data_IF_185211706983
#
_entry.id   IF_185211706983
#
_cell.length_a   1.000
_cell.length_b   1.000
_cell.length_c   1.000
_cell.angle_alpha   90.00
_cell.angle_beta   90.00
_cell.angle_gamma   90.00
#
_symmetry.space_group_name_H-M   'P 1'
#
loop_
_entity.id
_entity.type
_entity.pdbx_description
1 polymer ?
#
# COMPACT_ATOMS: atom_id res chain seq x y z
N UNK A 1 -2.01 -5.21 -41.83
CA UNK A 1 -2.49 -6.00 -42.40
C UNK A 1 -2.83 -6.99 -42.34
N UNK A 2 -3.71 -7.71 -41.46
CA UNK A 2 -3.78 -8.58 -40.67
C UNK A 2 -4.90 -10.61 -42.08
N UNK A 3 -4.05 -10.61 -42.60
CA UNK A 3 -4.49 -11.62 -43.63
C UNK A 3 -5.29 -12.52 -42.48
N UNK A 4 -6.14 -12.76 -42.66
CA UNK A 4 -7.01 -14.29 -41.99
C UNK A 4 -8.27 -14.85 -43.00
N UNK A 5 -8.64 -15.41 -42.67
CA UNK A 5 -8.94 -16.58 -44.11
C UNK A 5 -10.51 -15.83 -44.24
N UNK A 6 -11.09 -15.97 -45.20
CA UNK A 6 -12.40 -15.16 -45.75
C UNK A 6 -13.22 -15.28 -45.20
N UNK A 7 -13.46 -15.94 -44.35
CA UNK A 7 -14.62 -16.43 -43.23
C UNK A 7 -14.56 -15.76 -41.95
N UNK A 8 -13.49 -15.25 -41.95
CA UNK A 8 -13.21 -14.13 -40.56
C UNK A 8 -13.51 -12.87 -40.61
N UNK A 9 -13.39 -12.15 -42.39
CA UNK A 9 -13.23 -11.06 -42.48
C UNK A 9 -14.41 -10.57 -43.14
N UNK A 10 -15.53 -10.77 -42.58
CA UNK A 10 -16.82 -10.46 -43.03
C UNK A 10 -17.53 -10.52 -41.26
N UNK A 11 -16.52 -10.94 -40.85
CA UNK A 11 -17.61 -11.03 -38.93
C UNK A 11 -16.48 -10.09 -38.19
N UNK A 12 -15.38 -9.35 -38.41
CA UNK A 12 -14.77 -8.46 -37.14
C UNK A 12 -14.14 -7.22 -38.41
N UNK A 13 -14.82 -6.05 -38.93
CA UNK A 13 -14.38 -4.92 -39.21
C UNK A 13 -13.47 -4.78 -37.91
N UNK A 14 -12.36 -3.42 -38.06
CA UNK A 14 -12.16 -2.34 -37.50
C UNK A 14 -12.15 -1.43 -38.12
N UNK A 15 -13.11 -0.29 -38.21
CA UNK A 15 -13.10 1.21 -38.26
C UNK A 15 -12.09 1.91 -37.68
N UNK A 16 -11.19 3.16 -37.99
CA UNK A 16 -10.32 3.73 -37.45
C UNK A 16 -10.75 5.67 -37.76
N UNK A 17 -11.00 5.99 -36.57
CA UNK A 17 -10.64 7.53 -36.47
C UNK A 17 -9.81 8.00 -35.59
N UNK A 18 -9.24 9.01 -35.95
CA UNK A 18 -8.18 9.46 -35.09
C UNK A 18 -8.81 10.73 -33.65
N UNK A 19 -9.94 11.23 -33.70
CA UNK A 19 -10.63 11.54 -32.73
C UNK A 19 -9.99 12.77 -32.13
N UNK A 20 -8.57 13.18 -32.19
CA UNK A 20 -7.90 13.95 -31.14
C UNK A 20 -6.89 14.28 -32.24
N UNK A 21 -6.03 15.35 -32.13
CA UNK A 21 -4.46 15.94 -32.10
C UNK A 21 -3.78 15.34 -30.80
N UNK A 22 -2.98 14.65 -31.27
CA UNK A 22 -1.55 13.95 -30.03
C UNK A 22 -0.52 15.27 -30.14
N UNK A 23 -0.51 16.83 -30.46
CA UNK A 23 0.36 17.63 -30.26
C UNK A 23 -0.38 18.24 -29.51
N UNK A 24 -1.35 19.17 -29.85
CA UNK A 24 -2.35 20.28 -29.09
C UNK A 24 -3.09 19.46 -28.45
N UNK A 25 -3.16 19.96 -27.45
CA UNK A 25 -4.56 19.85 -26.44
C UNK A 25 -5.35 20.77 -26.63
N UNK A 26 -6.37 20.55 -28.01
CA UNK A 26 -7.29 21.38 -28.42
C UNK A 26 -8.38 20.39 -29.03
N UNK A 27 -9.64 20.72 -28.94
CA UNK A 27 -10.90 20.24 -29.45
C UNK A 27 -10.61 20.65 -30.80
N UNK A 28 -10.62 19.42 -31.71
CA UNK A 28 -10.77 19.34 -33.03
C UNK A 28 -12.12 18.95 -33.66
N UNK A 29 -13.34 19.79 -34.00
CA UNK A 29 -14.81 19.65 -34.14
C UNK A 29 -14.71 18.37 -35.08
N UNK A 30 -13.51 18.60 -36.46
CA UNK A 30 -13.98 17.45 -37.20
C UNK A 30 -13.36 16.33 -36.99
N UNK A 31 -12.10 15.99 -36.30
CA UNK A 31 -11.79 14.82 -35.93
C UNK A 31 -13.10 14.26 -34.57
N UNK A 32 -13.21 14.93 -33.77
CA UNK A 32 -14.55 14.36 -32.92
C UNK A 32 -15.69 14.09 -33.54
N UNK A 33 -16.11 14.36 -33.93
CA UNK A 33 -17.66 14.19 -34.83
C UNK A 33 -17.47 12.98 -35.36
N UNK A 34 -15.91 12.74 -36.85
CA UNK A 34 -16.06 11.67 -37.20
C UNK A 34 -15.70 10.49 -36.49
N UNK A 35 -14.85 10.42 -34.98
CA UNK A 35 -14.72 9.58 -34.20
C UNK A 35 -16.23 9.36 -33.49
N UNK A 36 -16.96 9.56 -33.21
CA UNK A 36 -18.45 9.90 -32.43
C UNK A 36 -19.59 9.27 -33.86
N UNK A 37 -19.38 9.55 -34.88
CA UNK A 37 -20.21 8.79 -35.71
C UNK A 37 -19.67 7.74 -36.16
N UNK A 38 -18.28 6.93 -36.16
CA UNK A 38 -17.27 6.15 -36.20
C UNK A 38 -18.01 4.96 -34.79
N UNK A 39 -18.11 5.54 -33.80
CA UNK A 39 -18.50 4.96 -32.39
C UNK A 39 -19.40 4.72 -32.14
N UNK A 40 -20.30 5.33 -32.82
CA UNK A 40 -22.09 5.47 -32.68
C UNK A 40 -22.52 3.86 -33.79
N UNK A 41 -21.95 3.60 -34.91
CA UNK A 41 -22.05 2.31 -35.75
C UNK A 41 -20.98 1.25 -35.47
N UNK A 42 -20.61 1.20 -34.86
CA UNK A 42 -19.42 0.42 -34.05
C UNK A 42 -20.53 -0.95 -32.65
N UNK A 43 -19.91 -1.93 -33.15
CA UNK A 43 -20.31 -3.19 -31.60
C UNK A 43 -19.80 -2.69 -30.48
N UNK A 44 -18.32 -2.18 -30.56
CA UNK A 44 -17.25 -1.75 -29.42
C UNK A 44 -16.47 -0.59 -29.93
N UNK A 45 -16.14 0.45 -29.25
CA UNK A 45 -15.21 1.66 -28.88
C UNK A 45 -14.02 1.19 -27.89
N UNK A 46 -12.85 1.09 -28.91
CA UNK A 46 -11.63 1.46 -27.92
C UNK A 46 -10.95 2.54 -28.20
N UNK A 47 -10.65 3.13 -27.27
CA UNK A 47 -10.07 4.57 -27.60
C UNK A 47 -8.70 3.85 -26.83
N UNK A 48 -8.22 4.76 -27.57
CA UNK A 48 -6.44 4.68 -27.54
C UNK A 48 -6.46 6.06 -26.64
N UNK A 49 -6.05 6.23 -25.71
CA UNK A 49 -5.71 7.31 -25.08
C UNK A 49 -4.36 7.66 -23.91
N UNK A 50 -3.75 8.78 -23.59
CA UNK A 50 -2.48 8.74 -22.69
C UNK A 50 -1.60 10.14 -22.84
N UNK A 51 -0.68 10.09 -22.20
CA UNK A 51 0.47 11.56 -21.96
C UNK A 51 1.39 12.07 -23.32
N UNK A 52 1.01 12.71 -23.86
CA UNK A 52 1.92 13.26 -24.99
C UNK A 52 3.40 13.90 -24.24
N UNK A 53 3.95 13.68 -25.00
CA UNK A 53 5.75 14.41 -24.50
C UNK A 53 5.40 15.91 -23.82
N UNK A 54 4.36 16.64 -24.46
CA UNK A 54 4.19 18.01 -23.71
C UNK A 54 3.70 17.32 -22.36
N UNK A 55 2.97 16.53 -21.97
CA UNK A 55 2.49 16.27 -20.47
C UNK A 55 3.52 15.47 -19.91
N UNK A 56 4.01 14.45 -20.20
CA UNK A 56 4.62 13.86 -19.37
C UNK A 56 6.20 13.52 -20.41
N UNK A 57 7.36 14.03 -19.75
CA UNK A 57 8.69 13.87 -20.35
C UNK A 57 10.01 13.99 -19.45
N UNK A 58 11.28 13.50 -19.53
CA UNK A 58 12.04 13.64 -19.08
C UNK A 58 12.82 15.04 -18.83
N UNK A 59 12.89 15.82 -17.71
CA UNK A 59 13.38 17.03 -17.51
C UNK A 59 12.39 18.36 -17.15
N UNK A 60 11.38 17.85 -16.98
CA UNK A 60 10.32 18.33 -16.24
C UNK A 60 9.59 17.63 -15.28
N UNK A 61 8.60 17.92 -13.96
CA UNK A 61 7.69 17.58 -13.52
C UNK A 61 6.05 18.17 -14.23
N UNK A 62 5.26 17.24 -13.97
CA UNK A 62 3.84 16.96 -13.78
C UNK A 62 3.53 17.80 -12.73
N UNK A 63 2.46 19.05 -13.59
CA UNK A 63 1.83 19.97 -12.43
C UNK A 63 0.44 19.56 -11.93
N UNK A 64 0.24 18.15 -12.54
CA UNK A 64 -1.34 18.02 -12.11
C UNK A 64 -1.39 16.31 -12.62
N UNK A 65 -2.30 15.60 -11.94
CA UNK A 65 -2.70 14.39 -12.86
C UNK A 65 -3.54 14.49 -13.68
N UNK A 66 -4.33 15.33 -14.32
CA UNK A 66 -5.48 15.21 -15.64
C UNK A 66 -4.49 15.41 -16.36
N UNK A 67 -5.28 14.14 -17.76
CA UNK A 67 -5.20 14.02 -18.71
C UNK A 67 -5.19 15.22 -19.94
N UNK A 68 -5.06 15.28 -21.04
CA UNK A 68 -5.55 16.27 -22.52
C UNK A 68 -7.13 16.39 -22.00
N UNK A 69 -7.36 17.58 -22.12
CA UNK A 69 -8.94 17.53 -22.35
C UNK A 69 -9.60 17.61 -23.26
N UNK A 70 -8.97 17.58 -24.35
CA UNK A 70 -9.65 17.01 -25.93
C UNK A 70 -9.72 15.25 -25.52
N UNK A 71 -8.92 14.68 -25.24
CA UNK A 71 -8.99 13.45 -25.25
C UNK A 71 -10.40 13.16 -24.04
N UNK A 72 -9.86 13.59 -22.45
CA UNK A 72 -11.21 13.82 -21.98
C UNK A 72 -12.81 13.76 -22.59
N UNK A 73 -12.49 14.88 -23.24
CA UNK A 73 -14.15 15.58 -23.83
C UNK A 73 -13.96 14.03 -25.07
N UNK A 74 -13.41 13.37 -25.70
CA UNK A 74 -13.75 12.27 -26.75
C UNK A 74 -14.44 11.30 -25.87
N UNK A 75 -13.88 10.97 -24.76
CA UNK A 75 -14.48 9.77 -23.98
C UNK A 75 -15.74 10.24 -23.86
N UNK A 76 -15.96 11.42 -23.46
CA UNK A 76 -17.19 11.89 -22.50
C UNK A 76 -18.71 11.61 -23.92
N UNK A 77 -17.62 12.39 -24.79
CA UNK A 77 -18.66 12.41 -25.88
C UNK A 77 -19.11 11.13 -26.98
N UNK A 78 -18.29 10.06 -26.90
CA UNK A 78 -18.53 8.70 -27.53
C UNK A 78 -19.15 7.77 -26.57
N UNK A 79 -19.07 8.04 -25.23
CA UNK A 79 -20.20 7.50 -24.34
C UNK A 79 -21.62 8.21 -24.30
N UNK A 80 -22.03 8.97 -24.87
CA UNK A 80 -23.01 9.29 -25.32
C UNK A 80 -23.63 8.44 -26.06
N UNK A 81 -23.08 8.01 -27.16
CA UNK A 81 -23.78 7.30 -28.14
C UNK A 81 -23.52 5.75 -28.09
N UNK A 82 -22.37 5.24 -27.59
CA UNK A 82 -22.09 3.97 -27.19
C UNK A 82 -21.40 3.24 -25.92
N UNK A 83 -22.15 2.28 -25.54
CA UNK A 83 -21.77 1.76 -24.03
C UNK A 83 -21.07 1.04 -23.98
N UNK A 84 -20.55 0.37 -24.74
CA UNK A 84 -19.37 -0.39 -24.95
C UNK A 84 -18.29 -0.11 -24.79
N UNK A 85 -17.37 0.80 -24.22
CA UNK A 85 -16.14 1.42 -24.60
C UNK A 85 -15.52 0.80 -23.98
N UNK A 86 -14.01 0.72 -24.11
CA UNK A 86 -13.18 -0.01 -23.80
C UNK A 86 -11.99 1.34 -24.10
N UNK A 87 -11.17 1.77 -23.01
CA UNK A 87 -10.12 2.66 -22.91
C UNK A 87 -8.73 2.06 -22.65
N UNK A 88 -7.78 2.41 -23.69
CA UNK A 88 -6.49 2.11 -23.58
C UNK A 88 -5.49 3.11 -23.13
N UNK A 89 -4.99 3.04 -21.93
CA UNK A 89 -4.39 3.84 -21.37
C UNK A 89 -2.72 3.91 -21.53
N UNK A 90 -1.74 5.00 -21.90
CA UNK A 90 -0.55 4.97 -22.37
C UNK A 90 0.13 6.07 -21.60
N UNK A 91 0.55 5.88 -20.41
CA UNK A 91 1.13 6.75 -19.63
C UNK A 91 1.63 6.21 -18.30
N UNK A 92 3.40 7.00 -18.06
CA UNK A 92 4.02 6.18 -16.88
C UNK A 92 3.73 6.65 -15.57
N UNK A 93 2.90 7.77 -15.37
CA UNK A 93 3.10 7.95 -14.20
C UNK A 93 0.89 7.64 -14.26
N UNK A 94 0.41 7.77 -12.64
CA UNK A 94 -0.80 8.39 -12.39
C UNK A 94 -1.29 8.99 -12.90
N UNK A 95 -3.18 8.81 -14.07
CA UNK A 95 -4.08 10.08 -14.49
C UNK A 95 -5.26 9.77 -13.53
N UNK A 96 -6.04 10.94 -13.61
CA UNK A 96 -7.33 10.91 -13.29
C UNK A 96 -8.16 10.88 -14.53
N UNK A 97 -9.07 9.86 -13.59
CA UNK A 97 -10.09 9.01 -14.86
C UNK A 97 -11.42 9.53 -14.31
N UNK A 98 -11.90 10.90 -15.03
CA UNK A 98 -13.46 11.24 -14.35
C UNK A 98 -13.99 10.36 -15.10
N UNK A 99 -14.09 9.11 -16.15
CA UNK A 99 -15.20 8.71 -16.61
C UNK A 99 -14.98 6.86 -16.15
N UNK A 100 -13.68 7.01 -15.62
CA UNK A 100 -13.72 5.31 -15.03
C UNK A 100 -14.78 4.49 -14.76
N UNK A 101 -15.83 4.70 -14.19
CA UNK A 101 -16.99 4.10 -13.57
C UNK A 101 -17.90 4.15 -14.43
N UNK A 102 -17.88 5.09 -16.23
CA UNK A 102 -18.95 4.77 -17.32
C UNK A 102 -18.42 3.66 -18.41
N UNK A 103 -16.99 3.66 -18.25
CA UNK A 103 -17.09 2.78 -19.30
C UNK A 103 -16.34 1.03 -18.88
N UNK A 104 -16.81 0.55 -20.11
CA UNK A 104 -16.99 -1.27 -19.86
C UNK A 104 -15.64 -2.03 -19.51
N UNK A 105 -14.34 -1.36 -19.78
CA UNK A 105 -12.75 -1.61 -18.95
C UNK A 105 -12.06 -0.35 -19.66
N UNK A 106 -11.06 -0.65 -18.64
CA UNK A 106 -9.67 -0.21 -19.16
C UNK A 106 -8.63 -0.72 -18.61
N UNK A 107 -7.63 -0.98 -19.79
CA UNK A 107 -6.30 -1.83 -20.31
C UNK A 107 -5.22 -0.50 -19.88
N UNK A 108 -4.65 -0.79 -18.72
CA UNK A 108 -3.91 0.52 -18.75
C UNK A 108 -1.94 -0.30 -19.12
N UNK A 109 -1.83 0.36 -20.03
CA UNK A 109 -0.72 -0.29 -20.95
C UNK A 109 0.58 0.51 -20.47
N UNK A 110 0.22 1.69 -19.85
CA UNK A 110 1.39 2.20 -19.19
C UNK A 110 2.88 2.57 -20.33
N UNK A 111 4.24 2.53 -20.02
CA UNK A 111 5.27 3.16 -21.22
C UNK A 111 5.74 1.80 -21.61
N UNK A 112 4.47 0.89 -22.88
CA UNK A 112 5.20 -0.57 -23.39
C UNK A 112 6.47 0.21 -24.50
N UNK A 113 7.03 -1.04 -25.03
CA UNK A 113 7.84 -1.06 -25.91
C UNK A 113 7.68 -1.43 -27.49
N UNK A 114 8.22 -1.65 -28.09
CA UNK A 114 8.22 -1.91 -29.73
C UNK A 114 7.52 -2.59 -30.05
N UNK A 115 7.09 -3.54 -29.36
CA UNK A 115 5.77 -4.38 -29.77
C UNK A 115 4.16 -4.22 -28.97
N UNK A 116 4.14 -3.11 -28.67
CA UNK A 116 2.72 -2.82 -27.92
C UNK A 116 1.45 -2.74 -28.61
N UNK A 117 1.10 -2.31 -29.95
CA UNK A 117 0.08 -2.63 -30.68
C UNK A 117 -0.10 -4.13 -31.09
N UNK A 118 0.91 -4.98 -31.00
CA UNK A 118 0.55 -6.79 -31.27
C UNK A 118 -0.04 -7.22 -30.04
N UNK A 119 0.76 -6.20 -28.79
CA UNK A 119 0.26 -7.18 -27.12
C UNK A 119 -1.21 -6.92 -27.38
N UNK A 120 -1.06 -5.41 -27.06
CA UNK A 120 -3.00 -5.00 -27.03
C UNK A 120 -3.94 -5.60 -28.01
N UNK A 121 -3.72 -6.03 -29.17
CA UNK A 121 -4.55 -6.31 -30.06
C UNK A 121 -4.50 -7.86 -29.52
N UNK A 122 -3.28 -8.47 -29.24
CA UNK A 122 -4.11 -9.92 -28.66
C UNK A 122 -4.42 -9.97 -27.32
N UNK A 123 -4.50 -9.41 -26.73
CA UNK A 123 -5.10 -8.76 -25.15
C UNK A 123 -7.00 -8.68 -25.54
N UNK A 124 -7.15 -7.04 -26.14
CA UNK A 124 -7.94 -7.15 -26.84
C UNK A 124 -9.18 -7.78 -27.46
N UNK A 125 -8.61 -9.04 -28.14
CA UNK A 125 -8.91 -10.15 -28.97
C UNK A 125 -8.73 -11.49 -28.55
N UNK A 126 -8.74 -11.52 -27.22
CA UNK A 126 -9.03 -12.41 -26.02
C UNK A 126 -8.00 -13.65 -26.19
N UNK A 127 -7.07 -13.47 -27.01
CA UNK A 127 -5.62 -14.60 -27.49
C UNK A 127 -4.78 -14.65 -26.40
N UNK A 128 -4.82 -13.26 -25.76
CA UNK A 128 -4.08 -13.69 -24.14
C UNK A 128 -4.65 -12.73 -23.70
N UNK A 129 -4.86 -13.50 -22.41
CA UNK A 129 -5.29 -13.43 -20.91
C UNK A 129 -4.57 -11.99 -20.26
N UNK A 130 -4.96 -11.34 -20.19
CA UNK A 130 -3.93 -10.10 -19.06
C UNK A 130 -3.95 -10.64 -18.22
N UNK A 131 -2.34 -10.35 -17.14
CA UNK A 131 -1.99 -10.98 -16.15
C UNK A 131 -1.20 -9.69 -15.40
N UNK A 132 -1.16 -8.76 -15.64
CA UNK A 132 -0.84 -7.67 -15.59
C UNK A 132 -0.97 -7.43 -13.79
N UNK A 133 -0.34 -6.62 -13.12
CA UNK A 133 -1.20 -5.98 -11.43
C UNK A 133 -0.07 -4.55 -11.39
N UNK A 134 -1.45 -3.83 -11.10
CA UNK A 134 -0.97 -2.34 -10.54
C UNK A 134 0.37 -2.26 -9.60
N UNK A 135 1.68 -1.89 -10.39
CA UNK A 135 2.72 -1.79 -9.33
C UNK A 135 2.77 -0.56 -8.73
N UNK A 136 1.98 0.14 -8.52
CA UNK A 136 1.57 1.42 -7.76
C UNK A 136 -0.01 1.56 -7.86
N UNK A 137 -0.55 2.46 -6.23
CA UNK A 137 -1.45 2.72 -6.14
C UNK A 137 -2.00 4.29 -7.58
N UNK A 138 -3.71 4.16 -7.66
CA UNK A 138 -3.70 4.92 -8.69
C UNK A 138 -4.89 6.02 -7.77
N UNK A 139 -4.40 7.17 -7.01
CA UNK A 139 -5.32 8.09 -6.22
C UNK A 139 -6.03 8.52 -7.00
N UNK A 140 -7.53 9.29 -6.54
CA UNK A 140 -8.48 9.81 -7.17
C UNK A 140 -7.68 11.39 -7.69
N UNK A 141 -7.10 12.11 -6.92
CA UNK A 141 -6.29 13.29 -7.24
C UNK A 141 -5.12 13.48 -6.53
N UNK A 142 -4.35 14.46 -7.05
CA UNK A 142 -3.31 14.83 -6.91
C UNK A 142 -2.42 15.13 -5.42
N UNK A 143 -3.80 15.94 -4.98
CA UNK A 143 -3.62 16.02 -3.52
C UNK A 143 -3.64 14.95 -2.83
N UNK A 144 -4.13 13.70 -3.23
CA UNK A 144 -4.19 12.72 -2.18
C UNK A 144 -2.54 12.06 -2.14
N UNK A 145 -1.66 12.11 -2.76
CA UNK A 145 -0.04 11.90 -3.15
C UNK A 145 0.27 12.48 -1.72
N UNK A 146 0.83 11.65 -1.12
CA UNK A 146 1.31 11.66 0.51
C UNK A 146 3.17 12.75 0.28
N UNK A 147 3.54 13.20 -0.71
CA UNK A 147 4.70 14.29 -0.95
C UNK A 147 3.87 15.77 -1.42
N UNK A 148 2.80 15.13 -1.78
CA UNK A 148 1.98 17.02 -2.54
C UNK A 148 2.27 17.74 -1.78
N UNK A 149 2.39 18.14 -0.59
CA UNK A 149 2.90 19.30 0.35
C UNK A 149 4.64 19.03 0.88
N UNK A 150 5.36 18.62 0.69
CA UNK A 150 6.74 18.44 0.16
C UNK A 150 7.37 18.57 -1.15
N UNK A 151 6.38 18.09 -2.06
CA UNK A 151 7.56 18.01 -3.41
C UNK A 151 6.90 19.44 -4.35
N UNK A 152 7.70 20.24 -5.05
CA UNK A 152 9.16 20.16 -5.20
C UNK A 152 10.03 20.45 -4.43
N UNK A 153 9.64 21.21 -2.97
CA UNK A 153 10.35 22.02 -1.82
C UNK A 153 9.98 23.59 -1.73
N UNK A 154 11.23 23.79 -1.66
CA UNK A 154 11.91 25.57 -1.56
C UNK A 154 12.73 26.16 -2.31
N UNK A 155 13.06 25.01 -3.15
CA UNK A 155 14.25 25.77 -4.23
C UNK A 155 15.37 25.05 -3.62
N UNK A 156 15.70 25.03 -2.63
CA UNK A 156 16.79 24.78 -2.11
C UNK A 156 17.13 22.82 -1.59
N UNK A 157 16.02 22.82 -0.44
CA UNK A 157 15.30 21.54 -0.03
C UNK A 157 14.54 21.02 -0.11
N UNK A 158 14.54 19.93 -0.50
CA UNK A 158 13.12 18.88 -0.52
C UNK A 158 13.32 17.76 0.57
N UNK A 159 12.12 17.60 1.50
CA UNK A 159 12.10 17.30 2.04
C UNK A 159 10.68 15.56 2.05
N UNK A 160 11.62 14.52 2.71
CA UNK A 160 11.11 13.32 2.59
C UNK A 160 10.02 13.14 3.80
N UNK A 161 9.22 14.12 3.91
CA UNK A 161 8.15 13.95 5.17
C UNK A 161 7.26 12.48 5.59
N UNK A 162 7.21 11.99 4.21
CA UNK A 162 6.47 10.80 4.61
C UNK A 162 7.17 9.37 5.21
N UNK A 163 8.71 9.74 4.85
CA UNK A 163 9.41 8.15 5.49
C UNK A 163 8.77 7.18 4.98
N UNK A 164 8.59 5.86 5.83
CA UNK A 164 8.05 4.72 4.87
C UNK A 164 7.35 4.45 4.50
N UNK A 165 5.85 5.73 4.54
CA UNK A 165 4.86 5.93 4.19
C UNK A 165 4.84 6.21 2.91
N UNK A 166 4.93 5.46 1.57
CA UNK A 166 4.59 5.80 0.39
C UNK A 166 4.18 4.66 -0.32
N UNK A 167 3.37 5.21 -1.49
CA UNK A 167 2.82 4.49 -2.38
C UNK A 167 1.56 3.64 -1.46
N UNK A 168 1.16 2.67 -1.78
CA UNK A 168 0.58 2.03 -0.91
C UNK A 168 0.25 1.99 0.57
N UNK A 169 1.51 1.84 1.15
CA UNK A 169 1.67 2.25 2.73
C UNK A 169 0.88 3.20 3.33
N UNK A 170 1.18 4.26 2.68
CA UNK A 170 0.20 5.53 2.95
C UNK A 170 -1.30 5.15 2.77
N UNK A 171 -1.72 5.22 1.55
CA UNK A 171 -3.18 4.88 1.47
C UNK A 171 -3.55 4.23 1.92
N UNK A 172 -3.39 3.04 2.29
CA UNK A 172 -3.94 2.11 3.24
C UNK A 172 -3.69 2.14 4.59
N UNK A 173 -2.74 2.74 5.20
CA UNK A 173 -2.53 3.54 6.75
C UNK A 173 -3.71 4.43 7.02
N UNK A 174 -3.87 5.60 5.83
CA UNK A 174 -4.86 6.38 5.99
C UNK A 174 -6.34 6.01 5.64
N UNK A 175 -6.45 4.68 4.97
CA UNK A 175 -7.92 4.13 4.91
C UNK A 175 -8.39 4.94 3.91
N UNK A 176 -7.69 5.77 3.16
CA UNK A 176 -7.48 6.77 1.92
C UNK A 176 -8.62 5.84 0.72
N UNK A 177 -9.40 6.74 0.39
CA UNK A 177 -10.26 5.67 -1.07
C UNK A 177 -9.38 6.15 -2.27
N UNK A 178 -9.18 5.42 -3.28
CA UNK A 178 -7.93 5.06 -4.21
C UNK A 178 -8.89 4.63 -5.61
N UNK A 179 -8.53 5.17 -6.56
CA UNK A 179 -9.53 4.61 -7.86
C UNK A 179 -8.87 2.98 -8.18
N UNK A 180 -7.34 2.65 -7.68
CA UNK A 180 -6.96 1.37 -8.31
C UNK A 180 -5.43 1.24 -6.86
N UNK A 181 -5.99 -0.02 -6.02
CA UNK A 181 -5.19 0.20 -5.19
C UNK A 181 -3.85 -0.82 -6.07
N UNK A 182 -2.68 -0.55 -4.96
CA UNK A 182 -1.55 -1.50 -5.42
C UNK A 182 -1.73 -2.63 -5.78
N UNK A 183 -1.25 -3.06 -6.57
CA UNK A 183 -1.17 -4.61 -6.63
C UNK A 183 -2.46 -5.12 -7.61
N UNK A 184 -3.38 -4.40 -8.03
CA UNK A 184 -4.83 -4.69 -8.49
C UNK A 184 -4.58 -4.91 -9.81
N UNK A 185 -5.59 -5.80 -10.55
CA UNK A 185 -5.72 -6.33 -12.07
C UNK A 185 -6.44 -7.14 -12.29
N UNK A 186 -7.38 -7.44 -13.48
CA UNK A 186 -8.26 -8.11 -13.78
C UNK A 186 -7.92 -9.12 -14.51
N UNK A 187 -8.27 -10.27 -14.86
CA UNK A 187 -7.92 -11.44 -15.98
C UNK A 187 -9.72 -11.88 -16.36
N UNK A 188 -9.34 -12.37 -17.34
CA UNK A 188 -10.42 -12.81 -18.12
C UNK A 188 -10.92 -14.58 -17.34
N UNK A 189 -10.44 -14.45 -16.36
CA UNK A 189 -11.25 -15.99 -15.56
C UNK A 189 -10.49 -15.41 -14.22
N UNK A 190 -11.20 -16.49 -13.42
CA UNK A 190 -11.75 -16.33 -11.94
C UNK A 190 -10.14 -17.19 -10.97
N UNK A 191 -10.32 -16.75 -9.86
CA UNK A 191 -9.07 -17.77 -8.89
C UNK A 191 -9.62 -17.71 -7.46
N UNK A 192 -9.50 -18.59 -7.02
CA UNK A 192 -9.80 -18.89 -5.69
C UNK A 192 -8.50 -19.31 -4.88
N UNK A 193 -8.41 -18.88 -3.88
CA UNK A 193 -7.41 -19.26 -3.03
C UNK A 193 -8.17 -19.89 -1.50
N UNK A 194 -7.61 -20.91 -1.47
CA UNK A 194 -7.69 -21.78 -0.42
C UNK A 194 -6.57 -22.71 0.18
N UNK A 195 -6.30 -23.22 2.07
CA UNK A 195 -5.41 -23.55 2.31
C UNK A 195 -4.53 -23.05 2.39
N UNK A 196 -4.10 -22.06 3.03
CA UNK A 196 -3.45 -20.97 3.66
C UNK A 196 -2.52 -22.03 4.86
N UNK A 197 -1.12 -22.18 4.67
CA UNK A 197 -0.41 -22.97 5.19
C UNK A 197 1.23 -22.31 6.18
N UNK A 198 1.46 -22.47 7.39
CA UNK A 198 2.66 -22.08 7.59
C UNK A 198 3.71 -23.44 7.96
N UNK A 199 5.04 -23.33 7.73
CA UNK A 199 5.57 -24.28 8.29
C UNK A 199 6.13 -24.69 10.41
N UNK A 200 5.40 -23.25 10.81
CA UNK A 200 5.74 -22.79 11.56
C UNK A 200 4.23 -22.02 12.51
N UNK A 201 3.81 -21.72 13.57
CA UNK A 201 3.52 -21.12 14.11
C UNK A 201 3.92 -20.17 14.98
N UNK A 202 5.67 -20.55 15.57
CA UNK A 202 6.60 -19.99 15.64
C UNK A 202 7.70 -20.13 15.65
N UNK A 203 8.50 -19.13 15.03
CA UNK A 203 9.48 -18.69 14.58
C UNK A 203 10.62 -17.83 15.28
N UNK A 204 11.97 -18.12 15.70
CA UNK A 204 13.05 -17.08 15.51
C UNK A 204 13.27 -16.74 14.53
N UNK A 205 13.72 -15.32 14.84
CA UNK A 205 14.12 -14.06 13.24
C UNK A 205 15.30 -14.83 12.93
N UNK A 206 16.09 -15.96 13.05
CA UNK A 206 17.16 -16.55 12.77
C UNK A 206 16.48 -17.48 12.05
N UNK A 207 15.62 -17.67 11.83
CA UNK A 207 14.69 -18.69 10.88
C UNK A 207 14.23 -18.45 9.55
N UNK A 208 13.84 -19.11 8.64
CA UNK A 208 12.84 -18.79 7.19
C UNK A 208 10.96 -19.42 7.73
N UNK A 209 10.38 -18.99 7.50
CA UNK A 209 9.01 -19.49 7.53
C UNK A 209 8.74 -19.71 6.10
N UNK A 210 8.23 -20.84 6.09
CA UNK A 210 7.39 -21.04 4.78
C UNK A 210 6.58 -21.49 4.63
N UNK A 211 5.51 -20.59 3.64
CA UNK A 211 4.14 -20.27 3.64
C UNK A 211 3.58 -20.53 2.24
N UNK A 212 2.42 -21.52 2.08
CA UNK A 212 2.12 -22.32 1.26
C UNK A 212 1.00 -21.90 1.04
N UNK A 213 0.15 -21.75 0.08
CA UNK A 213 -1.40 -21.44 -0.80
C UNK A 213 -2.05 -22.21 -1.52
N UNK A 214 -3.19 -23.11 -1.74
CA UNK A 214 -3.66 -23.50 -3.09
C UNK A 214 -4.39 -21.96 -3.97
N UNK A 215 -4.17 -22.30 -5.17
CA UNK A 215 -4.90 -21.34 -6.03
C UNK A 215 -5.15 -22.38 -7.34
N UNK A 216 -6.70 -21.92 -7.33
CA UNK A 216 -7.19 -22.43 -8.35
C UNK A 216 -7.85 -21.65 -9.74
N UNK A 217 -8.10 -22.16 -10.79
CA UNK A 217 -8.63 -21.49 -11.68
C UNK A 217 -10.38 -21.58 -11.67
N UNK A 218 -10.74 -21.23 -11.10
CA UNK A 218 -12.22 -21.49 -11.10
C UNK A 218 -13.24 -21.33 -12.35
N UNK A 219 -12.72 -20.67 -13.32
CA UNK A 219 -13.09 -20.25 -14.61
C UNK A 219 -13.17 -20.85 -16.16
N UNK A 220 -13.50 -20.96 -17.42
CA UNK A 220 -13.06 -21.36 -18.12
C UNK A 220 -12.00 -21.09 -19.27
N UNK A 221 -11.21 -20.25 -19.14
CA UNK A 221 -10.20 -19.85 -19.94
C UNK A 221 -8.89 -19.94 -18.90
N UNK A 222 -7.96 -20.28 -19.27
CA UNK A 222 -6.23 -20.56 -18.78
C UNK A 222 -5.79 -18.96 -18.49
N UNK A 223 -5.36 -18.63 -17.37
CA UNK A 223 -4.93 -17.26 -16.87
C UNK A 223 -3.61 -17.52 -16.12
N UNK A 224 -3.10 -16.62 -15.85
CA UNK A 224 -2.08 -16.40 -14.66
C UNK A 224 -2.59 -15.29 -13.51
N UNK A 225 -2.23 -15.56 -12.56
CA UNK A 225 -2.39 -15.21 -11.13
C UNK A 225 -1.46 -14.90 -10.48
N UNK A 226 -1.22 -13.63 -10.29
CA UNK A 226 0.03 -13.17 -8.90
C UNK A 226 -0.75 -13.21 -7.83
N UNK A 227 -0.11 -14.60 -6.59
CA UNK A 227 -0.55 -14.39 -5.59
C UNK A 227 0.84 -13.38 -4.53
N UNK A 228 -0.10 -12.43 -3.89
CA UNK A 228 0.69 -11.43 -3.32
C UNK A 228 0.99 -11.75 -1.91
N UNK A 229 1.85 -12.03 -1.03
CA UNK A 229 1.88 -11.88 0.36
C UNK A 229 2.55 -11.45 1.19
N UNK A 230 1.88 -10.52 1.75
CA UNK A 230 1.95 -9.56 2.92
C UNK A 230 2.28 -9.67 3.96
N UNK A 231 2.98 -8.79 5.10
CA UNK A 231 2.99 -9.16 6.38
C UNK A 231 2.70 -8.05 7.21
N UNK A 232 1.74 -8.10 8.15
CA UNK A 232 1.47 -7.50 9.00
C UNK A 232 1.97 -7.10 10.42
N UNK A 233 2.68 -6.13 10.95
CA UNK A 233 3.20 -6.10 12.24
C UNK A 233 2.35 -5.58 13.05
N UNK A 234 2.02 -6.54 14.62
CA UNK A 234 1.57 -6.68 15.42
C UNK A 234 1.53 -6.12 16.53
N UNK A 235 2.93 -6.14 16.88
CA UNK A 235 3.79 -5.91 17.87
C UNK A 235 3.64 -4.39 18.53
N UNK A 236 2.90 -3.30 17.45
CA UNK A 236 3.28 -1.95 17.96
C UNK A 236 4.43 -1.10 18.50
N UNK A 237 5.13 -2.03 18.28
CA UNK A 237 6.99 -1.79 18.98
C UNK A 237 7.22 -0.27 18.18
N UNK A 238 6.81 0.11 16.95
CA UNK A 238 7.10 1.00 15.95
C UNK A 238 5.81 1.44 15.07
N UNK A 239 5.72 2.66 14.53
CA UNK A 239 4.47 3.09 13.56
C UNK A 239 5.47 2.40 12.23
N UNK A 240 4.21 1.37 12.10
CA UNK A 240 4.47 0.67 10.89
C UNK A 240 3.28 0.70 9.75
N UNK A 241 3.44 0.60 8.15
CA UNK A 241 2.25 0.44 7.53
C UNK A 241 1.51 -0.94 7.76
N UNK A 242 0.35 -0.56 7.70
CA UNK A 242 -1.15 -1.90 7.86
C UNK A 242 -0.57 -3.69 7.17
N UNK A 243 0.19 -2.83 5.72
CA UNK A 243 0.96 -4.22 6.08
C UNK A 243 1.95 -4.14 4.68
N UNK A 244 3.28 -4.79 4.53
CA UNK A 244 4.12 -4.77 3.53
C UNK A 244 3.85 -5.67 2.82
N UNK A 245 3.97 -5.61 1.26
CA UNK A 245 4.53 -6.56 0.08
C UNK A 245 5.54 -7.62 0.97
N UNK A 246 5.98 -8.67 0.89
CA UNK A 246 7.11 -9.44 1.48
C UNK A 246 7.51 -10.29 0.35
N UNK A 247 6.33 -11.02 -0.64
CA UNK A 247 6.48 -11.96 -1.43
C UNK A 247 5.39 -12.15 -2.31
N UNK A 248 6.32 -12.19 -3.86
CA UNK A 248 4.77 -12.56 -4.81
C UNK A 248 4.98 -13.84 -5.62
N UNK A 249 4.04 -14.37 -6.06
CA UNK A 249 4.23 -15.35 -7.20
C UNK A 249 3.84 -15.28 -8.04
N UNK A 250 3.96 -15.70 -9.35
CA UNK A 250 3.35 -15.71 -10.79
C UNK A 250 2.70 -17.17 -10.83
N UNK A 251 1.60 -17.81 -11.23
CA UNK A 251 1.14 -19.26 -11.27
C UNK A 251 -0.03 -18.95 -12.81
N UNK A 252 0.79 -19.63 -13.67
CA UNK A 252 0.27 -20.15 -14.85
C UNK A 252 -1.28 -21.55 -14.39
N UNK A 253 -2.55 -21.24 -14.65
CA UNK A 253 -3.52 -22.25 -14.38
C UNK A 253 -4.63 -22.63 -15.78
N UNK A 254 -4.66 -23.83 -15.54
CA UNK A 254 -5.49 -24.20 -17.14
C UNK A 254 -7.05 -24.40 -16.30
N UNK A 255 -7.86 -23.99 -16.82
CA UNK A 255 -9.32 -23.94 -16.63
C UNK A 255 -9.63 -25.28 -15.68
N UNK A 256 -9.87 -25.06 -14.21
CA UNK A 256 -10.19 -26.17 -13.02
C UNK A 256 -8.99 -26.35 -12.78
N UNK A 257 -7.73 -26.04 -13.46
CA UNK A 257 -6.40 -26.44 -12.48
C UNK A 257 -6.08 -25.72 -11.32
N UNK A 258 -5.58 -26.78 -9.83
CA UNK A 258 -5.48 -26.00 -9.02
C UNK A 258 -3.95 -26.26 -9.03
N UNK A 259 -2.79 -25.63 -8.27
CA UNK A 259 -1.81 -25.29 -7.83
C UNK A 259 -1.43 -25.18 -6.65
N UNK A 260 -0.19 -25.78 -5.54
CA UNK A 260 0.32 -25.34 -4.34
C UNK A 260 1.05 -23.64 -4.88
N UNK A 261 0.90 -22.96 -3.98
CA UNK A 261 2.43 -22.00 -4.17
C UNK A 261 2.61 -21.90 -3.01
N UNK A 262 4.60 -21.87 -2.98
CA UNK A 262 4.80 -21.84 -1.80
C UNK A 262 6.20 -20.30 -1.90
N UNK A 263 5.91 -19.68 -0.60
CA UNK A 263 6.65 -18.25 -0.93
C UNK A 263 7.59 -18.38 0.40
N UNK A 264 8.91 -17.69 0.59
CA UNK A 264 9.52 -18.12 2.03
C UNK A 264 9.39 -16.45 2.43
N UNK A 265 9.46 -16.17 3.96
CA UNK A 265 9.80 -15.64 5.14
C UNK A 265 10.89 -15.47 5.48
N UNK A 266 11.69 -14.41 5.29
CA UNK A 266 13.36 -13.99 6.23
C UNK A 266 13.08 -13.33 7.19
N UNK A 267 14.38 -13.35 8.02
CA UNK A 267 13.63 -11.77 9.31
C UNK A 267 13.83 -10.37 8.35
N UNK A 268 14.59 -10.31 7.53
CA UNK A 268 14.11 -8.84 6.80
C UNK A 268 12.49 -8.74 6.22
N UNK A 269 11.60 -10.04 6.15
CA UNK A 269 10.23 -9.94 6.03
C UNK A 269 9.44 -9.20 7.05
N UNK A 270 9.91 -9.09 8.18
CA UNK A 270 9.24 -8.71 9.95
C UNK A 270 9.95 -7.93 10.23
N UNK A 271 11.57 -7.35 9.73
CA UNK A 271 12.24 -6.29 10.36
C UNK A 271 11.46 -5.34 9.88
N UNK A 272 12.32 -4.08 10.41
CA UNK A 272 12.38 -2.66 10.36
C UNK A 272 13.94 -2.07 10.39
N UNK A 273 14.58 -1.14 10.17
CA UNK A 273 16.08 -0.76 10.52
C UNK A 273 15.63 -0.09 11.78
N UNK A 274 16.61 -0.67 12.97
CA UNK A 274 16.90 0.19 14.26
C UNK A 274 17.87 0.73 14.10
N UNK A 275 18.21 2.28 14.27
CA UNK A 275 18.92 2.55 14.75
C UNK A 275 20.06 2.63 15.53
N UNK A 276 19.73 2.28 17.01
CA UNK A 276 20.25 2.15 18.30
C UNK A 276 20.86 1.10 18.02
N UNK A 277 20.32 -0.15 17.17
CA UNK A 277 21.52 -1.43 17.07
C UNK A 277 21.84 -1.57 15.48
N UNK A 278 21.92 -0.70 14.52
CA UNK A 278 22.59 -0.29 13.11
C UNK A 278 22.19 -1.58 12.25
N UNK A 279 20.99 -2.21 12.61
CA UNK A 279 20.46 -3.22 12.05
C UNK A 279 19.67 -3.34 11.65
N UNK A 280 18.95 -4.23 10.99
CA UNK A 280 17.44 -4.91 10.75
C UNK A 280 17.07 -5.18 11.94
N UNK A 281 16.03 -5.14 12.68
CA UNK A 281 15.54 -5.69 13.92
C UNK A 281 14.05 -6.41 13.57
N UNK A 282 13.77 -7.45 13.98
CA UNK A 282 12.93 -8.50 13.84
C UNK A 282 12.25 -8.36 15.42
N UNK A 283 11.12 -7.55 16.00
CA UNK A 283 10.62 -7.37 17.19
C UNK A 283 10.23 -8.47 17.78
N UNK A 284 9.86 -8.85 18.73
CA UNK A 284 8.90 -10.44 19.44
C UNK A 284 7.54 -9.91 19.29
N UNK A 285 7.02 -11.02 18.66
CA UNK A 285 5.46 -10.89 18.67
C UNK A 285 4.28 -11.86 17.53
N UNK A 286 3.46 -10.56 17.57
CA UNK A 286 2.58 -11.64 16.98
C UNK A 286 2.69 -10.68 15.21
N UNK A 287 2.87 -11.53 14.46
CA UNK A 287 2.49 -10.56 13.06
C UNK A 287 0.93 -11.71 12.17
N UNK A 288 0.56 -10.90 11.42
CA UNK A 288 -0.20 -11.60 10.82
C UNK A 288 0.40 -11.95 8.84
N UNK A 289 0.20 -12.78 8.38
CA UNK A 289 0.66 -13.21 7.36
C UNK A 289 -0.75 -13.28 6.47
N UNK A 290 -0.69 -12.45 5.49
CA UNK A 290 -1.71 -12.33 4.50
C UNK A 290 -1.65 -12.37 2.89
N UNK A 291 -2.38 -13.13 2.46
CA UNK A 291 -2.28 -13.60 0.89
C UNK A 291 -3.68 -12.89 0.46
N UNK A 292 -3.30 -12.09 -1.04
CA UNK A 292 -4.13 -11.63 -1.32
C UNK A 292 -3.84 -11.46 -3.10
N UNK A 293 -4.70 -10.50 -3.71
CA UNK A 293 -4.64 -10.45 -5.13
C UNK A 293 -4.21 -9.24 -5.39
N UNK A 294 -4.13 -7.97 -4.49
CA UNK A 294 -3.94 -6.84 -4.42
C UNK A 294 -3.84 -6.19 -2.76
N UNK A 295 -3.25 -5.17 -2.67
CA UNK A 295 -2.74 -4.61 -1.07
C UNK A 295 -4.70 -4.83 -0.33
N UNK A 296 -4.94 -4.69 -0.94
CA UNK A 296 -6.65 -4.45 -0.47
C UNK A 296 -7.70 -5.38 -0.30
N UNK A 297 -7.73 -6.56 -1.81
CA UNK A 297 -8.26 -7.92 -1.98
C UNK A 297 -7.32 -9.00 -1.42
N UNK A 298 -7.63 -8.69 0.59
CA UNK A 298 -7.16 -9.45 1.23
C UNK A 298 -7.67 -11.27 1.65
N UNK A 299 -7.84 -12.41 1.01
CA UNK A 299 -8.26 -13.46 0.76
C UNK A 299 -8.14 -14.56 2.07
N UNK A 300 -6.77 -14.45 2.41
CA UNK A 300 -6.74 -15.58 3.45
C UNK A 300 -5.65 -15.01 4.52
N UNK A 301 -5.84 -14.85 5.83
CA UNK A 301 -4.59 -14.53 7.04
C UNK A 301 -4.64 -15.56 7.56
N UNK A 302 -3.24 -16.03 8.46
CA UNK A 302 -2.64 -16.34 9.42
C UNK A 302 -2.21 -15.83 10.59
N UNK A 303 -1.99 -16.34 11.53
CA UNK A 303 -0.98 -15.33 12.43
C UNK A 303 0.24 -16.42 12.44
N UNK A 304 1.64 -15.59 12.82
CA UNK A 304 2.88 -16.48 13.77
C UNK A 304 3.48 -15.32 14.77
N UNK A 305 4.13 -16.51 15.76
CA UNK A 305 4.61 -15.59 16.71
C UNK A 305 6.28 -15.35 16.25
N UNK A 306 7.09 -14.31 16.80
CA UNK A 306 8.16 -14.33 16.45
C UNK A 306 8.84 -14.19 17.66
N UNK A 307 10.01 -14.79 17.61
CA UNK A 307 10.43 -14.46 18.82
C UNK A 307 12.04 -13.71 18.69
N UNK A 308 12.58 -12.80 18.69
CA UNK A 308 13.73 -11.79 18.48
C UNK A 308 14.78 -12.59 19.24
N UNK A 309 16.20 -13.07 18.46
CA UNK A 309 16.91 -13.36 19.74
C UNK A 309 18.03 -12.04 19.84
N UNK A 310 18.04 -10.88 18.83
CA UNK A 310 18.44 -9.46 19.41
C UNK A 310 17.82 -8.57 20.77
N UNK A 311 18.67 -8.64 21.03
CA UNK A 311 18.09 -7.47 22.30
C UNK A 311 18.61 -5.81 22.03
N UNK A 312 17.75 -5.07 21.94
CA UNK A 312 17.68 -3.50 21.67
C UNK A 312 18.44 -2.90 22.82
N UNK A 313 19.68 -2.73 22.95
CA UNK A 313 20.10 -1.61 24.51
C UNK A 313 18.60 -0.57 24.95
N UNK A 314 18.40 -1.01 25.93
CA UNK A 314 18.04 0.53 26.77
C UNK A 314 19.01 1.69 27.00
N UNK A 315 18.80 2.84 26.77
CA UNK A 315 19.05 3.41 27.10
C UNK A 315 18.45 4.76 28.10
N UNK A 316 19.02 4.79 29.23
CA UNK A 316 17.79 5.61 30.14
C UNK A 316 18.09 6.90 29.95
N UNK A 317 17.31 7.91 29.40
CA UNK A 317 17.05 9.48 29.44
C UNK A 317 16.62 9.76 29.86
N UNK A 318 16.31 11.83 29.96
CA UNK A 318 15.24 12.21 30.91
C UNK A 318 14.26 11.99 30.49
N UNK A 319 13.69 12.10 29.21
CA UNK A 319 12.78 11.61 28.17
C UNK A 319 12.18 10.25 28.51
N UNK A 320 12.85 9.59 28.84
CA UNK A 320 12.70 7.94 29.42
C UNK A 320 11.77 7.78 29.86
N UNK A 321 10.14 7.33 29.34
CA UNK A 321 8.66 7.04 30.64
C UNK A 321 9.17 5.98 31.82
N UNK A 322 7.94 6.03 32.47
CA UNK A 322 8.33 5.07 33.80
C UNK A 322 7.44 3.39 32.93
N UNK A 323 6.74 3.61 31.88
CA UNK A 323 6.24 2.06 31.28
C UNK A 323 7.58 1.71 30.51
N UNK A 324 8.40 2.68 29.89
CA UNK A 324 9.73 2.48 29.52
C UNK A 324 10.77 1.12 30.52
N UNK A 325 11.27 2.35 31.37
CA UNK A 325 11.48 1.75 32.14
C UNK A 325 11.23 0.38 33.32
N UNK A 326 9.45 0.58 33.00
CA UNK A 326 9.25 -1.06 33.87
C UNK A 326 9.27 -1.98 32.96
N UNK A 327 9.85 -1.97 31.99
CA UNK A 327 10.04 -3.18 30.64
C UNK A 327 11.27 -3.43 31.07
N UNK A 328 12.34 -3.12 31.72
CA UNK A 328 13.23 -3.52 32.04
C UNK A 328 13.70 -3.90 33.57
N UNK A 329 13.54 -5.44 34.20
CA UNK A 329 13.95 -6.10 34.85
C UNK A 329 14.64 -5.03 36.22
N UNK A 330 16.11 -4.55 36.02
CA UNK A 330 16.80 -4.28 36.87
C UNK A 330 16.12 -2.16 37.11
N UNK A 331 15.59 -2.10 36.05
CA UNK A 331 15.17 -0.81 35.89
C UNK A 331 13.56 -0.50 37.16
N UNK A 332 12.87 -1.72 37.03
CA UNK A 332 11.45 -2.12 37.70
C UNK A 332 11.86 -2.32 39.46
N UNK A 333 13.10 -2.45 39.60
CA UNK A 333 12.90 -2.92 41.10
C UNK A 333 13.04 -1.61 41.61
N UNK A 334 14.18 -0.42 40.84
CA UNK A 334 14.00 0.81 41.05
C UNK A 334 13.13 1.74 41.28
N UNK A 335 12.27 1.48 40.17
CA UNK A 335 11.07 2.24 39.99
C UNK A 335 10.24 1.73 41.10
N UNK A 336 10.09 0.25 41.48
CA UNK A 336 9.14 0.11 42.33
C UNK A 336 9.11 0.86 43.67
N UNK A 337 10.33 1.37 44.62
CA UNK A 337 10.57 2.32 45.94
C UNK A 337 10.46 3.14 45.66
N UNK A 338 10.76 4.10 44.23
CA UNK A 338 9.93 5.33 43.85
C UNK A 338 8.60 5.68 43.19
N UNK A 339 8.01 4.70 42.88
CA UNK A 339 6.57 4.73 42.59
C UNK A 339 5.82 4.28 44.35
N UNK A 340 6.19 3.79 45.34
CA UNK A 340 5.57 3.68 46.54
C UNK A 340 6.02 4.72 47.29
N UNK A 341 7.43 5.61 47.01
CA UNK A 341 7.66 6.67 47.83
C UNK A 341 6.72 8.16 47.22
N UNK A 342 6.46 7.67 46.05
CA UNK A 342 5.18 8.81 45.35
C UNK A 342 4.55 8.74 45.93
N UNK A 343 3.56 7.17 46.29
CA UNK A 343 1.80 7.32 46.55
C UNK A 343 2.20 7.38 48.35
N UNK A 344 2.97 7.30 48.63
CA UNK A 344 2.93 7.75 50.43
C UNK A 344 3.06 9.50 50.31
N UNK A 345 4.05 10.38 49.53
CA UNK A 345 3.44 11.63 49.32
C UNK A 345 2.39 12.08 48.82
N UNK A 346 1.70 11.58 48.50
CA UNK A 346 0.75 12.14 47.64
C UNK A 346 -0.58 11.57 48.56
N UNK A 347 -0.93 10.37 48.86
CA UNK A 347 -1.45 9.92 49.83
C UNK A 347 -1.54 10.87 51.25
N UNK A 348 -0.86 11.43 51.81
CA UNK A 348 -0.53 12.32 52.78
C UNK A 348 -1.01 13.50 53.15
N UNK A 349 -2.09 13.94 52.30
CA UNK A 349 -2.88 14.89 51.74
C UNK A 349 -4.17 14.52 53.16
N UNK A 350 -4.29 15.26 53.71
CA UNK A 350 -5.78 14.91 54.58
C UNK A 350 -6.87 14.19 53.84
N UNK A 351 -6.70 13.11 54.87
CA UNK A 351 -7.91 11.66 54.56
C UNK A 351 -9.50 12.59 54.77
N UNK A 352 -9.94 12.96 53.49
CA UNK A 352 -11.16 13.46 53.14
C UNK A 352 -11.07 15.01 52.58
N UNK A 353 -10.10 15.41 51.59
CA UNK A 353 -9.96 16.25 50.15
C UNK A 353 -11.09 15.52 49.31
N UNK A 354 -11.92 15.98 48.81
CA UNK A 354 -12.37 15.95 47.45
C UNK A 354 -11.69 15.96 46.35
N UNK A 355 -9.85 16.20 46.44
CA UNK A 355 -9.37 16.04 45.35
C UNK A 355 -8.92 14.58 45.19
N UNK A 356 -8.80 13.58 46.77
CA UNK A 356 -8.23 12.23 47.16
C UNK A 356 -9.47 11.45 46.37
N UNK A 357 -10.55 11.26 46.30
CA UNK A 357 -11.93 10.88 45.98
C UNK A 357 -11.85 10.74 44.29
N UNK A 358 -11.72 11.52 44.20
CA UNK A 358 -11.92 12.01 42.40
C UNK A 358 -10.85 11.23 41.55
N UNK A 359 -9.80 10.93 42.19
CA UNK A 359 -8.74 10.29 40.86
C UNK A 359 -8.15 8.68 41.34
N UNK A 360 -8.65 7.66 40.82
CA UNK A 360 -8.87 5.92 41.21
C UNK A 360 -7.09 5.80 41.31
N UNK A 361 -6.65 5.10 42.07
CA UNK A 361 -5.24 4.54 42.25
C UNK A 361 -4.68 4.18 40.71
N UNK A 362 -5.60 4.06 40.29
CA UNK A 362 -5.28 3.40 38.62
C UNK A 362 -5.47 4.12 37.47
N UNK A 363 -6.48 5.24 37.81
CA UNK A 363 -6.05 6.61 36.70
C UNK A 363 -4.68 7.12 37.20
N UNK A 364 -4.43 7.09 38.43
CA UNK A 364 -2.48 7.82 38.67
C UNK A 364 -1.72 7.00 38.03
N UNK A 365 -1.64 5.59 38.12
CA UNK A 365 -0.93 4.91 37.54
C UNK A 365 -0.76 4.96 36.47
N UNK A 366 -1.57 5.15 35.41
CA UNK A 366 -1.96 5.30 34.15
C UNK A 366 -1.60 6.65 33.29
N UNK A 367 -2.03 8.26 34.30
CA UNK A 367 -0.96 9.26 34.07
C UNK A 367 0.40 8.96 34.25
N UNK A 368 0.98 8.68 35.56
CA UNK A 368 2.44 8.60 35.51
C UNK A 368 3.04 7.80 34.31
N UNK A 369 2.76 6.53 34.03
CA UNK A 369 3.24 5.22 32.69
C UNK A 369 3.76 6.13 31.74
N UNK A 370 3.13 7.38 31.33
CA UNK A 370 3.15 8.20 29.89
C UNK A 370 4.48 8.97 30.40
N UNK A 371 4.82 9.30 31.72
CA UNK A 371 5.28 10.56 32.14
C UNK A 371 6.72 10.02 32.13
N UNK A 372 7.94 11.46 31.38
CA UNK A 372 8.65 11.26 31.15
C UNK A 372 9.76 11.29 32.76
N UNK A 373 10.51 11.02 33.25
CA UNK A 373 11.74 11.00 34.14
C UNK A 373 11.88 12.27 34.67
N UNK A 374 11.89 13.46 33.70
CA UNK A 374 12.16 14.35 34.23
C UNK A 374 11.14 15.20 34.66
N UNK A 375 9.89 14.53 34.39
CA UNK A 375 8.51 15.19 35.17
C UNK A 375 8.38 14.38 36.77
N UNK A 376 9.30 13.81 36.98
CA UNK A 376 9.05 13.17 38.28
C UNK A 376 9.47 14.21 39.21
N UNK A 377 10.68 14.76 38.69
CA UNK A 377 11.14 16.20 39.65
C UNK A 377 10.02 16.87 39.94
N UNK A 378 8.84 17.53 38.92
CA UNK A 378 8.08 18.30 39.45
C UNK A 378 7.00 17.54 40.22
N UNK A 379 6.78 16.42 39.70
CA UNK A 379 5.32 15.97 40.93
C UNK A 379 5.41 15.17 41.48
N UNK A 380 6.63 15.04 41.93
CA UNK A 380 7.04 13.70 43.51
C UNK A 380 8.27 14.32 44.16
N UNK A 381 8.63 15.78 44.13
CA UNK A 381 9.48 16.38 45.22
C UNK A 381 10.72 15.44 45.23
N UNK A 382 11.36 14.64 44.32
CA UNK A 382 12.18 14.16 44.30
C UNK A 382 13.66 14.55 44.17
N UNK A 383 14.32 14.16 44.84
CA UNK A 383 15.98 14.75 44.92
C UNK A 383 16.59 14.56 43.66
N UNK A 384 17.53 15.77 43.38
CA UNK A 384 18.61 15.32 42.16
C UNK A 384 19.23 14.05 42.37
N UNK A 385 19.23 13.80 43.66
CA UNK A 385 20.46 12.53 43.78
C UNK A 385 19.89 11.23 43.16
N UNK A 386 18.60 10.76 43.51
CA UNK A 386 17.77 9.77 43.05
C UNK A 386 17.65 9.67 41.41
N UNK A 387 17.31 11.11 40.60
CA UNK A 387 17.55 11.30 39.74
C UNK A 387 18.91 10.82 38.89
N UNK A 388 20.08 10.75 39.67
CA UNK A 388 21.16 10.92 39.26
C UNK A 388 21.46 9.29 38.73
N UNK A 389 21.18 8.84 39.67
CA UNK A 389 21.22 7.28 39.80
C UNK A 389 20.87 6.41 38.98
N UNK A 390 19.37 6.46 38.35
CA UNK A 390 18.99 6.20 37.40
C UNK A 390 19.71 6.53 36.03
N UNK A 391 19.92 7.72 35.60
CA UNK A 391 20.76 8.00 34.91
C UNK A 391 22.38 7.87 34.15
N UNK A 392 22.40 6.99 34.73
CA UNK A 392 24.31 6.84 35.05
C UNK A 392 24.29 5.70 34.19
N UNK A 393 25.47 5.29 33.39
CA UNK A 393 25.23 3.85 32.73
C UNK A 393 26.04 3.24 33.49
N UNK A 394 25.35 1.93 34.62
CA UNK A 394 25.88 0.97 34.87
C UNK A 394 26.62 0.06 33.98
#
# INVERSE_FOLDING_TARGET
>A
EMSRGLGDVYKRQVAYAQGYDVKEDKIDEAMLKEAVETAKNADVAVIFAGLPDAFESEGYDREHMGMPDCQNYLIQEILKVQKSVVVVLHNGSPVEMPWADDVSAILEAYLCGQAVGAAEADILFGKVNPSGKLAETIPYHLEDNPSYLNFPGDGQKVEYKEGVFVGYRYYDMKKMPVRYPFGYGLSYTTFEYSDLQLSKEKIKDTETLQVSVKVKNTGKMAGKEVVQLYVSDKTNAVMRPVNELKNFVKVELQPQEEKTVTMELNKRSFAWYNTKVNDWYAGSGTYEILIGSSSRDIRLTKTVELESTMKIPMEIHTNTTISELMENEKAKEVMKDLVDQMMANIGGGEEGSAASEAISQEMMIKMMENSPLRALRSFAGISTVSYTHLTLPT
#
